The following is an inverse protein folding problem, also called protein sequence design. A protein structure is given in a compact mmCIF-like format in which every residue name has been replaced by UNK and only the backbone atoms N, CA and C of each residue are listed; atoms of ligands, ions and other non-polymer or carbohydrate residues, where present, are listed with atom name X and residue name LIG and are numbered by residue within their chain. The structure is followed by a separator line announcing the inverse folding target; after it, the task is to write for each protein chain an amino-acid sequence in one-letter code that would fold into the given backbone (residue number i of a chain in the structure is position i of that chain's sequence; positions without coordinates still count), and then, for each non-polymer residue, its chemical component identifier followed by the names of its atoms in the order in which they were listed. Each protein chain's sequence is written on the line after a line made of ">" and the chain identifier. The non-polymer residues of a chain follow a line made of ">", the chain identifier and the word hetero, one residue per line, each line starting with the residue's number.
data_IF_013289110863
#
_entry.id   IF_013289110863
#
_cell.length_a   1.000
_cell.length_b   1.000
_cell.length_c   1.000
_cell.angle_alpha   90.00
_cell.angle_beta   90.00
_cell.angle_gamma   90.00
#
_symmetry.space_group_name_H-M   'P 1'
#
loop_
_entity.id
_entity.type
_entity.pdbx_description
1 polymer ?
#
# COMPACT_ATOMS: atom_id res chain seq x y z
N UNK A 1 -9.29 -21.34 95.91
CA UNK A 1 -8.49 -21.23 94.73
C UNK A 1 -9.57 -21.19 93.00
N UNK A 2 -10.77 -21.19 92.99
CA UNK A 2 -11.82 -21.03 92.05
C UNK A 2 -12.10 -19.55 91.79
N UNK A 3 -11.83 -18.49 93.04
CA UNK A 3 -12.19 -16.94 92.38
C UNK A 3 -11.12 -16.27 91.85
N UNK A 4 -10.01 -16.98 92.50
CA UNK A 4 -8.51 -16.68 91.89
C UNK A 4 -8.06 -16.88 90.40
N UNK A 5 -8.40 -18.08 90.28
CA UNK A 5 -8.35 -18.20 89.01
C UNK A 5 -9.35 -17.48 87.86
N UNK A 6 -10.57 -17.10 88.18
CA UNK A 6 -11.02 -16.51 87.25
C UNK A 6 -11.09 -15.14 87.06
N UNK A 7 -10.15 -14.46 88.32
CA UNK A 7 -10.02 -13.16 88.30
C UNK A 7 -8.87 -13.10 86.98
N UNK A 8 -7.99 -14.13 87.49
CA UNK A 8 -6.57 -14.11 86.46
C UNK A 8 -6.70 -14.24 85.13
N UNK A 9 -7.52 -15.24 84.64
CA UNK A 9 -8.54 -15.08 83.81
C UNK A 9 -8.79 -14.21 82.73
N UNK A 10 -10.10 -13.00 83.60
CA UNK A 10 -10.44 -11.87 83.35
C UNK A 10 -9.20 -10.68 82.61
N UNK A 11 -8.57 -10.76 84.01
CA UNK A 11 -7.21 -10.46 83.64
C UNK A 11 -6.36 -10.22 82.37
N UNK A 12 -6.28 -11.49 81.79
CA UNK A 12 -5.78 -12.44 80.60
C UNK A 12 -6.42 -11.68 79.42
N UNK A 13 -7.76 -11.69 79.75
CA UNK A 13 -8.75 -11.40 78.63
C UNK A 13 -8.91 -10.31 78.34
N UNK A 14 -8.76 -9.58 79.31
CA UNK A 14 -8.77 -8.24 79.23
C UNK A 14 -7.51 -7.54 78.46
N UNK A 15 -6.19 -8.07 79.36
CA UNK A 15 -5.10 -7.55 78.35
C UNK A 15 -4.84 -8.07 76.85
N UNK A 16 -5.20 -9.53 76.38
CA UNK A 16 -5.22 -9.72 75.22
C UNK A 16 -6.29 -8.90 74.28
N UNK A 17 -7.57 -8.17 74.41
CA UNK A 17 -8.58 -7.55 74.02
C UNK A 17 -7.68 -5.82 73.92
N UNK A 18 -7.29 -5.87 74.65
CA UNK A 18 -6.35 -4.11 74.35
C UNK A 18 -4.82 -4.51 73.65
N UNK A 19 -4.55 -5.72 73.76
CA UNK A 19 -3.02 -5.61 72.88
C UNK A 19 -3.65 -5.63 71.35
N UNK A 20 -4.43 -6.84 71.33
CA UNK A 20 -5.52 -6.38 70.21
C UNK A 20 -5.84 -5.47 69.45
N UNK A 21 -6.57 -4.36 70.38
CA UNK A 21 -6.98 -2.89 69.66
C UNK A 21 -5.78 -2.21 69.62
N UNK A 22 -4.84 -2.10 70.50
CA UNK A 22 -3.72 -1.41 70.42
C UNK A 22 -3.11 -1.89 69.15
N UNK A 23 -3.09 -3.05 68.59
CA UNK A 23 -2.19 -3.54 67.08
C UNK A 23 -3.09 -3.45 66.41
N UNK A 24 -4.37 -3.02 66.41
CA UNK A 24 -5.43 -3.16 65.22
C UNK A 24 -5.23 -1.39 65.38
N UNK A 25 -5.37 -0.56 66.37
CA UNK A 25 -5.18 0.95 65.95
C UNK A 25 -3.73 1.28 65.48
N UNK A 26 -2.71 0.69 65.83
CA UNK A 26 -1.69 1.21 64.59
C UNK A 26 -1.63 0.11 63.44
N UNK A 27 -2.29 -0.87 63.15
CA UNK A 27 -2.30 -0.99 61.47
C UNK A 27 -3.36 -0.32 60.85
N UNK A 28 -4.35 0.03 61.50
CA UNK A 28 -5.24 1.06 61.06
C UNK A 28 -4.82 2.49 60.54
N UNK A 29 -3.61 2.61 61.09
CA UNK A 29 -2.90 4.47 60.85
C UNK A 29 -2.83 4.48 59.07
N UNK A 30 -3.56 5.50 58.84
CA UNK A 30 -3.38 5.99 57.39
C UNK A 30 -1.90 5.95 56.63
N UNK A 31 -1.07 5.17 56.05
CA UNK A 31 -0.12 5.17 55.57
C UNK A 31 0.06 7.00 55.03
N UNK A 32 0.81 7.57 55.19
CA UNK A 32 1.29 8.79 54.49
C UNK A 32 1.46 8.51 53.20
N UNK A 33 0.55 8.82 52.51
CA UNK A 33 1.18 8.33 50.81
C UNK A 33 1.90 9.79 50.27
N UNK A 34 3.12 10.12 50.11
CA UNK A 34 3.57 11.19 49.26
C UNK A 34 3.47 10.97 48.06
N UNK A 35 2.88 11.70 47.58
CA UNK A 35 3.39 12.05 45.98
C UNK A 35 4.28 12.35 45.30
N UNK A 36 4.33 12.11 43.77
CA UNK A 36 5.55 12.79 43.04
C UNK A 36 5.43 14.38 42.80
N UNK A 37 5.87 14.63 42.30
CA UNK A 37 5.98 16.72 42.00
C UNK A 37 6.14 16.32 40.32
N UNK A 38 5.44 17.16 39.54
CA UNK A 38 5.11 17.39 38.45
C UNK A 38 5.45 18.81 37.79
N UNK A 39 5.89 19.42 37.74
CA UNK A 39 5.82 20.94 37.21
C UNK A 39 5.58 21.05 35.58
N UNK A 40 4.75 22.09 35.14
CA UNK A 40 4.41 22.24 33.72
C UNK A 40 5.37 22.51 32.97
N UNK A 41 5.18 22.13 31.89
CA UNK A 41 6.62 22.25 31.21
C UNK A 41 6.16 22.87 29.34
N UNK A 42 7.37 24.24 28.95
CA UNK A 42 6.61 24.14 27.24
C UNK A 42 7.26 23.59 26.70
N UNK A 43 6.09 22.36 25.64
CA UNK A 43 6.24 21.72 24.97
C UNK A 43 5.75 21.48 23.58
N UNK A 44 5.92 21.07 22.58
CA UNK A 44 5.12 21.22 21.61
C UNK A 44 3.81 19.62 21.43
N UNK A 45 2.49 19.78 21.42
CA UNK A 45 1.70 18.91 21.52
C UNK A 45 1.19 18.85 19.90
N UNK A 46 0.94 17.52 19.86
CA UNK A 46 0.73 17.24 17.86
C UNK A 46 -0.31 16.20 18.14
N UNK A 47 -1.58 16.21 17.46
CA UNK A 47 -2.28 15.43 17.48
C UNK A 47 -2.14 14.65 16.39
N UNK A 48 -2.57 13.10 16.34
CA UNK A 48 -2.28 12.34 15.12
C UNK A 48 -3.47 11.22 14.70
N UNK A 49 -3.58 10.79 13.78
CA UNK A 49 -4.42 10.20 13.16
C UNK A 49 -3.34 8.86 12.95
N UNK A 50 -3.62 7.76 13.37
CA UNK A 50 -3.12 6.68 12.64
C UNK A 50 -3.51 5.75 11.76
N UNK A 51 -3.48 5.61 11.00
CA UNK A 51 -3.21 4.72 9.42
C UNK A 51 -2.62 3.34 9.42
N UNK A 52 -3.53 1.92 9.31
CA UNK A 52 -2.62 1.45 8.71
C UNK A 52 -2.91 1.23 7.58
N UNK A 53 -1.72 0.32 6.71
CA UNK A 53 -1.72 -0.07 5.63
C UNK A 53 -0.38 -0.48 5.02
N UNK A 54 -0.22 -0.26 3.77
CA UNK A 54 1.23 -0.82 3.24
C UNK A 54 1.54 0.60 1.91
N UNK A 55 2.78 0.11 1.89
CA UNK A 55 3.54 0.64 0.44
C UNK A 55 3.58 0.27 -0.62
N UNK A 56 3.13 0.68 -1.89
CA UNK A 56 2.67 0.21 -3.25
C UNK A 56 3.49 1.32 -4.21
N UNK A 57 3.55 1.12 -5.63
CA UNK A 57 3.46 1.70 -6.76
C UNK A 57 2.03 2.42 -6.97
N UNK A 58 2.35 3.23 -7.20
CA UNK A 58 0.93 4.26 -7.35
C UNK A 58 0.43 3.60 -8.99
N UNK A 59 0.54 3.14 -9.66
CA UNK A 59 0.30 1.80 -10.94
C UNK A 59 1.33 1.00 -10.96
N UNK A 60 0.07 -0.20 -11.13
CA UNK A 60 0.77 -1.58 -11.58
C UNK A 60 0.40 -1.54 -13.03
N UNK A 61 1.04 -2.03 -13.62
CA UNK A 61 0.38 -2.43 -15.56
C UNK A 61 1.09 -4.04 -15.51
N UNK A 62 -0.07 -4.28 -15.77
CA UNK A 62 -0.75 -5.91 -15.85
C UNK A 62 -0.07 -5.94 -17.66
N UNK A 63 1.24 -6.55 -18.04
CA UNK A 63 2.20 -7.09 -19.13
C UNK A 63 1.29 -8.22 -19.65
N UNK A 64 -0.03 -8.27 -20.73
CA UNK A 64 -0.64 -9.39 -21.08
C UNK A 64 -0.40 -9.42 -22.80
N UNK A 65 -0.56 -10.89 -23.13
CA UNK A 65 -0.13 -11.47 -24.15
C UNK A 65 -1.30 -11.10 -25.34
N UNK A 66 -0.41 -10.27 -26.53
CA UNK A 66 -1.37 -10.16 -27.47
C UNK A 66 -1.58 -10.95 -28.77
N UNK A 67 -1.02 -12.34 -28.08
CA UNK A 67 -1.47 -13.56 -29.41
C UNK A 67 -1.34 -15.01 -28.26
N UNK A 68 -2.34 -15.71 -28.31
CA UNK A 68 -2.29 -17.28 -27.63
C UNK A 68 -1.71 -18.10 -27.60
N UNK A 69 -0.98 -18.88 -27.14
CA UNK A 69 0.15 -19.52 -27.10
C UNK A 69 0.71 -20.46 -26.13
N UNK A 70 2.21 -20.88 -26.04
CA UNK A 70 3.06 -21.40 -24.76
C UNK A 70 4.37 -19.98 -24.70
N UNK A 71 4.83 -20.17 -23.43
CA UNK A 71 5.73 -19.17 -23.39
C UNK A 71 6.68 -20.29 -23.96
N UNK A 72 7.91 -19.61 -24.57
CA UNK A 72 9.04 -20.33 -25.39
C UNK A 72 10.04 -20.15 -24.42
N UNK A 73 10.31 -18.60 -24.20
CA UNK A 73 11.20 -18.02 -23.51
C UNK A 73 10.93 -16.69 -22.22
N UNK A 74 11.41 -16.81 -21.72
CA UNK A 74 11.44 -15.75 -20.30
C UNK A 74 13.06 -15.51 -20.45
N UNK A 75 12.81 -13.61 -20.94
CA UNK A 75 14.03 -12.87 -20.97
C UNK A 75 14.51 -12.20 -20.15
N UNK A 76 13.74 -11.58 -19.06
CA UNK A 76 13.68 -10.81 -17.94
C UNK A 76 13.17 -11.67 -16.24
N UNK A 77 13.60 -11.48 -15.51
CA UNK A 77 13.17 -12.06 -14.30
C UNK A 77 12.82 -10.74 -13.37
N UNK A 78 11.59 -11.31 -12.12
CA UNK A 78 11.00 -10.30 -10.94
C UNK A 78 12.50 -9.35 -10.15
N UNK A 79 11.77 -8.12 -10.52
CA UNK A 79 13.57 -7.32 -9.74
C UNK A 79 14.47 -6.86 -10.80
N UNK A 80 14.26 -7.11 -12.32
CA UNK A 80 14.81 -6.65 -13.22
C UNK A 80 14.08 -5.03 -13.54
N UNK A 81 14.76 -3.71 -13.99
CA UNK A 81 14.42 -3.02 -14.32
C UNK A 81 14.27 -2.81 -15.79
N UNK A 82 13.31 -2.56 -16.89
CA UNK A 82 12.72 -2.51 -18.19
C UNK A 82 12.14 -1.06 -18.32
N UNK A 83 13.16 -0.82 -19.79
CA UNK A 83 12.44 0.36 -20.67
C UNK A 83 10.94 -0.02 -21.67
N UNK A 84 10.21 0.83 -21.98
CA UNK A 84 8.82 0.78 -22.91
C UNK A 84 9.64 0.13 -23.70
N UNK A 85 9.36 -0.60 -24.47
CA UNK A 85 9.61 -1.36 -25.72
C UNK A 85 10.40 -3.15 -25.64
N UNK A 86 11.31 -3.21 -24.29
CA UNK A 86 12.03 -4.29 -24.14
C UNK A 86 11.11 -5.39 -24.20
N UNK A 87 11.59 -6.79 -24.32
CA UNK A 87 11.19 -7.75 -24.86
C UNK A 87 11.14 -8.62 -22.83
N UNK A 88 10.46 -9.66 -22.64
CA UNK A 88 9.93 -9.89 -21.61
C UNK A 88 10.05 -11.22 -21.26
N UNK A 89 9.26 -11.55 -22.27
CA UNK A 89 9.10 -13.02 -22.78
C UNK A 89 8.81 -13.53 -24.55
N UNK A 90 8.87 -14.85 -24.60
CA UNK A 90 8.47 -15.18 -25.92
C UNK A 90 7.76 -15.85 -26.51
N UNK A 91 6.48 -15.90 -26.74
CA UNK A 91 4.94 -16.60 -27.58
C UNK A 91 5.31 -17.36 -28.28
N UNK A 92 5.54 -18.59 -28.47
CA UNK A 92 5.24 -19.43 -29.72
C UNK A 92 3.55 -20.07 -29.95
N UNK A 93 3.06 -19.78 -30.93
CA UNK A 93 1.65 -19.61 -31.21
C UNK A 93 1.45 -21.40 -31.40
N UNK A 94 0.12 -21.51 -31.11
CA UNK A 94 -0.79 -22.81 -31.09
C UNK A 94 -1.41 -22.55 -32.50
N UNK A 95 -1.02 -22.59 -33.24
CA UNK A 95 -1.92 -22.23 -34.88
C UNK A 95 -3.57 -23.27 -34.40
N UNK A 96 -4.89 -22.52 -34.60
CA UNK A 96 -5.63 -23.33 -34.63
C UNK A 96 -6.18 -24.20 -35.98
N UNK A 97 -6.11 -25.62 -36.06
CA UNK A 97 -5.71 -26.54 -36.98
C UNK A 97 -7.10 -26.04 -38.36
N UNK A 98 -7.94 -25.50 -38.04
CA UNK A 98 -9.20 -25.22 -38.80
C UNK A 98 -8.33 -23.75 -39.98
N UNK A 99 -8.22 -22.87 -39.36
CA UNK A 99 -7.54 -21.50 -39.44
C UNK A 99 -6.21 -21.62 -40.35
N UNK A 100 -5.56 -22.88 -39.93
CA UNK A 100 -4.43 -23.09 -40.62
C UNK A 100 -4.55 -24.18 -42.35
N UNK A 101 -5.77 -24.88 -42.13
CA UNK A 101 -6.27 -25.37 -43.66
C UNK A 101 -6.72 -24.42 -44.18
N UNK A 102 -7.20 -23.79 -44.06
CA UNK A 102 -7.88 -22.59 -44.83
C UNK A 102 -6.76 -21.60 -45.69
N UNK A 103 -5.80 -21.06 -44.52
CA UNK A 103 -4.86 -20.96 -45.06
C UNK A 103 -4.02 -21.02 -46.14
N UNK A 104 -3.17 -22.65 -45.35
CA UNK A 104 -2.82 -23.29 -47.01
C UNK A 104 -3.93 -23.60 -47.80
N UNK A 105 -4.58 -23.84 -47.63
CA UNK A 105 -5.73 -24.14 -49.00
C UNK A 105 -6.23 -23.04 -50.01
N UNK A 106 -6.07 -21.72 -49.33
CA UNK A 106 -5.77 -20.17 -49.56
C UNK A 106 -4.76 -19.95 -50.47
N UNK A 107 -3.44 -20.26 -49.99
CA UNK A 107 -2.22 -20.26 -51.22
C UNK A 107 -1.85 -21.31 -51.85
N UNK A 108 -2.79 -22.55 -51.86
CA UNK A 108 -2.71 -23.38 -52.92
C UNK A 108 -3.56 -22.93 -54.16
N UNK A 109 -4.71 -22.31 -53.55
CA UNK A 109 -5.59 -21.35 -54.44
C UNK A 109 -4.66 -20.62 -55.65
N UNK A 110 -4.66 -19.69 -55.14
CA UNK A 110 -3.27 -18.78 -54.75
C UNK A 110 -2.23 -19.06 -56.63
N UNK A 111 -2.25 -20.11 -56.15
CA UNK A 111 -0.43 -20.68 -56.59
C UNK A 111 -1.09 -20.71 -58.39
N UNK A 112 -2.32 -21.69 -57.94
CA UNK A 112 -3.61 -22.80 -59.12
C UNK A 112 -3.82 -21.00 -60.21
N UNK A 113 -3.78 -20.37 -59.80
CA UNK A 113 -4.52 -18.80 -59.85
C UNK A 113 -3.10 -18.49 -61.15
N UNK A 114 -1.94 -17.73 -59.89
CA UNK A 114 -1.05 -17.73 -60.69
C UNK A 114 0.00 -18.20 -62.15
N UNK A 115 -0.65 -19.79 -61.69
CA UNK A 115 -0.07 -20.59 -62.78
C UNK A 115 -0.56 -20.45 -64.00
N UNK A 116 -2.58 -20.41 -64.15
CA UNK A 116 -2.91 -20.06 -65.08
C UNK A 116 -2.62 -18.57 -65.48
N UNK A 117 -2.44 -17.61 -65.05
CA UNK A 117 -2.17 -16.21 -65.62
C UNK A 117 -1.31 -16.27 -66.11
N UNK A 118 -0.02 -16.57 -65.48
CA UNK A 118 0.93 -16.96 -66.36
C UNK A 118 1.33 -17.60 -67.50
N UNK A 119 0.44 -18.56 -67.78
CA UNK A 119 0.43 -19.20 -68.84
C UNK A 119 -0.21 -18.03 -69.82
N UNK A 120 -1.15 -17.91 -69.86
CA UNK A 120 -2.22 -16.95 -70.39
C UNK A 120 -1.18 -15.53 -70.68
N UNK A 121 -0.31 -15.27 -69.65
CA UNK A 121 0.67 -13.54 -70.16
C UNK A 121 1.27 -14.44 -71.31
N UNK A 122 2.17 -15.85 -71.33
CA UNK A 122 3.03 -16.15 -72.11
C UNK A 122 2.96 -16.38 -73.25
N UNK A 123 1.20 -16.51 -73.66
CA UNK A 123 1.05 -16.93 -74.86
C UNK A 123 0.59 -15.19 -75.50
N UNK A 124 -0.03 -14.58 -74.78
CA UNK A 124 -0.42 -13.48 -75.17
C UNK A 124 1.02 -12.55 -75.22
N UNK A 125 2.02 -12.58 -74.77
CA UNK A 125 3.45 -11.34 -75.15
C UNK A 125 3.63 -12.04 -76.17
N UNK A 126 3.77 -13.55 -76.45
CA UNK A 126 4.05 -14.26 -78.15
C UNK A 126 3.32 -14.09 -78.84
N UNK A 127 1.81 -13.60 -78.91
CA UNK A 127 1.16 -12.72 -80.44
C UNK A 127 1.50 -10.99 -80.41
N UNK A 128 1.67 -10.23 -79.31
CA UNK A 128 2.48 -9.40 -78.93
C UNK A 128 3.79 -9.04 -80.07
N UNK A 129 4.41 -10.02 -79.54
CA UNK A 129 5.74 -10.12 -80.53
C UNK A 129 5.76 -9.95 -81.85
N UNK A 130 4.65 -11.12 -82.22
CA UNK A 130 4.24 -11.08 -83.61
C UNK A 130 3.02 -10.33 -84.45
N UNK A 131 2.54 -9.12 -83.65
CA UNK A 131 1.66 -8.09 -84.27
C UNK A 131 0.17 -8.76 -84.02
N UNK A 132 -0.03 -9.53 -83.70
CA UNK A 132 -1.29 -10.05 -84.02
C UNK A 132 -1.91 -9.56 -82.78
N UNK A 133 -1.95 -9.27 -81.53
CA UNK A 133 -2.76 -8.21 -80.64
C UNK A 133 -2.42 -6.71 -80.32
N UNK A 134 -3.17 -6.28 -80.05
CA UNK A 134 -3.15 -4.82 -79.38
C UNK A 134 -2.04 -4.62 -78.12
N UNK A 135 -1.28 -3.64 -78.29
CA UNK A 135 -0.71 -3.07 -76.64
C UNK A 135 -0.97 -2.88 -75.67
N UNK A 136 -2.55 -2.66 -75.29
CA UNK A 136 -3.40 -2.07 -74.52
C UNK A 136 -4.02 -3.74 -73.93
N UNK A 137 -4.34 -5.04 -75.08
CA UNK A 137 -4.73 -6.15 -74.71
C UNK A 137 -3.01 -6.98 -73.80
N UNK A 138 -2.21 -6.31 -74.60
CA UNK A 138 -0.80 -7.18 -73.75
C UNK A 138 -0.37 -6.51 -72.52
N UNK A 139 -1.08 -5.14 -72.16
CA UNK A 139 -0.96 -4.24 -70.81
C UNK A 139 -1.83 -5.03 -69.97
N UNK A 140 -3.06 -5.31 -70.60
CA UNK A 140 -3.60 -5.79 -69.40
C UNK A 140 -3.72 -7.62 -68.76
N UNK A 141 -2.80 -7.99 -69.50
CA UNK A 141 -2.14 -9.33 -69.16
C UNK A 141 -0.87 -9.24 -68.09
N UNK A 142 -0.35 -8.43 -68.74
CA UNK A 142 0.86 -7.89 -67.98
C UNK A 142 0.32 -7.37 -66.28
N UNK A 143 -1.12 -7.06 -66.33
CA UNK A 143 -1.83 -6.05 -64.98
C UNK A 143 -2.16 -7.30 -64.11
N UNK A 144 -2.94 -8.15 -64.81
CA UNK A 144 -3.59 -9.65 -64.37
C UNK A 144 -2.15 -10.60 -63.60
N UNK A 145 -1.09 -10.64 -64.63
CA UNK A 145 -0.19 -11.69 -64.02
C UNK A 145 0.47 -11.20 -62.66
N UNK A 146 0.86 -9.47 -62.42
CA UNK A 146 1.16 -8.78 -61.20
C UNK A 146 -0.01 -8.68 -59.96
N UNK A 147 -1.04 -8.41 -60.76
CA UNK A 147 -2.28 -8.88 -59.92
C UNK A 147 -2.50 -10.55 -58.81
N UNK A 148 -1.85 -11.09 -59.72
CA UNK A 148 -1.96 -12.59 -59.47
C UNK A 148 -0.45 -13.42 -58.36
N UNK A 149 0.83 -12.65 -58.91
CA UNK A 149 1.66 -12.64 -57.86
C UNK A 149 1.45 -11.81 -56.85
N UNK A 150 0.68 -10.50 -56.44
CA UNK A 150 0.76 -9.88 -55.25
C UNK A 150 -0.60 -10.99 -54.32
N UNK A 151 -1.72 -11.78 -54.85
CA UNK A 151 -2.48 -12.20 -54.23
C UNK A 151 -1.93 -13.79 -53.85
N UNK A 152 -0.61 -13.73 -54.38
CA UNK A 152 -0.04 -15.25 -53.75
C UNK A 152 0.64 -14.87 -52.56
N UNK A 153 1.79 -13.89 -52.66
CA UNK A 153 2.17 -13.20 -51.75
C UNK A 153 1.21 -12.63 -50.19
N UNK A 154 0.26 -12.09 -50.55
CA UNK A 154 -0.35 -11.98 -49.83
C UNK A 154 -1.19 -13.12 -48.82
N UNK A 155 -1.32 -14.42 -50.08
CA UNK A 155 -1.86 -15.68 -49.37
C UNK A 155 -1.06 -16.01 -48.27
N UNK A 156 0.49 -16.03 -48.60
CA UNK A 156 1.55 -16.55 -48.01
C UNK A 156 1.70 -16.07 -47.01
N UNK A 157 1.94 -14.39 -47.34
CA UNK A 157 1.89 -13.49 -45.94
C UNK A 157 0.87 -13.79 -44.45
N UNK A 158 -0.46 -14.11 -44.91
CA UNK A 158 -1.25 -14.76 -44.15
C UNK A 158 -1.23 -16.21 -43.30
N UNK A 159 -0.69 -17.00 -44.43
CA UNK A 159 -0.23 -18.41 -43.63
C UNK A 159 0.83 -18.11 -42.59
N UNK A 160 1.96 -17.38 -43.24
CA UNK A 160 3.01 -17.19 -41.98
C UNK A 160 2.50 -16.76 -40.81
N UNK A 161 1.38 -15.32 -40.81
CA UNK A 161 0.84 -14.77 -39.52
C UNK A 161 -0.09 -16.15 -38.72
N UNK A 162 -1.19 -17.25 -39.51
CA UNK A 162 -1.40 -18.06 -38.91
C UNK A 162 -0.58 -18.94 -38.59
N UNK A 163 0.21 -19.55 -38.91
CA UNK A 163 1.20 -20.43 -38.26
C UNK A 163 2.24 -19.81 -37.46
N UNK A 164 2.93 -18.95 -37.37
CA UNK A 164 3.93 -18.04 -36.91
C UNK A 164 3.52 -16.70 -36.03
N UNK A 165 2.68 -16.32 -36.25
CA UNK A 165 2.29 -15.28 -35.69
C UNK A 165 2.81 -13.88 -36.11
N UNK A 166 3.81 -13.74 -36.82
CA UNK A 166 4.41 -12.94 -37.64
C UNK A 166 4.61 -12.95 -39.11
N UNK A 167 4.98 -11.82 -39.48
CA UNK A 167 5.45 -12.15 -41.13
C UNK A 167 7.06 -11.67 -41.25
N UNK A 168 7.70 -12.33 -41.62
CA UNK A 168 9.00 -12.10 -41.27
C UNK A 168 9.45 -10.74 -42.13
N UNK A 169 8.96 -9.93 -43.12
CA UNK A 169 9.05 -8.67 -43.85
C UNK A 169 9.01 -7.34 -42.18
N UNK A 170 8.41 -8.21 -41.45
CA UNK A 170 8.00 -7.23 -40.56
C UNK A 170 8.59 -7.53 -38.94
N UNK A 171 9.90 -8.33 -39.05
CA UNK A 171 9.91 -8.86 -37.89
C UNK A 171 10.12 -8.14 -36.72
N UNK A 172 10.52 -6.87 -36.77
CA UNK A 172 10.26 -5.66 -35.93
C UNK A 172 9.02 -5.59 -34.97
N UNK A 173 7.53 -5.71 -35.94
CA UNK A 173 6.66 -6.13 -35.11
C UNK A 173 6.31 -7.96 -34.80
N UNK A 174 6.34 -8.32 -34.17
CA UNK A 174 6.30 -9.25 -33.86
C UNK A 174 5.29 -9.15 -32.50
N UNK A 175 4.33 -10.13 -32.55
CA UNK A 175 2.83 -10.10 -31.95
C UNK A 175 3.52 -11.35 -30.80
N UNK A 176 4.66 -12.02 -30.97
CA UNK A 176 5.01 -13.36 -30.25
C UNK A 176 6.01 -12.61 -29.28
N UNK A 177 6.63 -10.98 -29.53
CA UNK A 177 7.18 -11.04 -28.10
C UNK A 177 6.22 -10.27 -27.32
N UNK A 178 6.38 -10.57 -25.97
CA UNK A 178 5.48 -9.71 -25.13
C UNK A 178 6.54 -8.50 -24.58
N UNK A 179 6.41 -7.32 -25.20
CA UNK A 179 7.24 -6.54 -24.39
C UNK A 179 6.82 -5.79 -23.11
N UNK A 180 7.30 -4.68 -22.38
CA UNK A 180 7.23 -3.63 -21.46
C UNK A 180 6.42 -2.59 -22.47
N UNK A 181 5.32 -1.66 -22.04
CA UNK A 181 4.53 -1.14 -22.36
C UNK A 181 5.07 0.72 -21.48
N UNK A 182 5.69 0.24 -20.34
CA UNK A 182 5.88 1.23 -19.28
C UNK A 182 7.66 1.13 -19.31
N UNK A 183 8.08 2.13 -19.01
CA UNK A 183 9.18 2.25 -17.99
C UNK A 183 9.16 1.78 -16.20
N UNK A 184 9.96 0.91 -16.03
CA UNK A 184 9.71 0.30 -14.52
C UNK A 184 10.23 -0.58 -14.03
N UNK A 185 10.19 -1.16 -13.08
CA UNK A 185 10.65 -3.17 -11.96
C UNK A 185 9.72 -3.52 -12.53
N UNK A 186 10.20 -4.57 -12.98
CA UNK A 186 9.14 -5.97 -13.00
C UNK A 186 8.78 -6.51 -11.30
N UNK A 187 7.63 -6.16 -10.95
CA UNK A 187 7.28 -6.99 -9.74
C UNK A 187 7.19 -8.09 -9.21
N UNK A 188 6.66 -8.78 -10.54
CA UNK A 188 6.13 -10.18 -10.45
C UNK A 188 6.39 -10.90 -12.28
N UNK A 189 6.49 -12.19 -12.47
CA UNK A 189 6.21 -12.77 -13.60
C UNK A 189 5.57 -13.91 -13.25
N UNK A 190 4.11 -14.24 -12.64
CA UNK A 190 3.26 -15.54 -12.49
C UNK A 190 3.65 -16.33 -13.44
N UNK A 191 3.98 -16.45 -14.56
CA UNK A 191 4.34 -17.36 -15.99
C UNK A 191 5.84 -18.32 -15.37
N UNK A 192 5.62 -19.25 -16.36
CA UNK A 192 6.84 -20.25 -16.30
C UNK A 192 6.89 -20.46 -17.74
N UNK A 193 8.20 -20.74 -18.36
CA UNK A 193 8.83 -21.31 -19.89
C UNK A 193 7.57 -22.58 -20.01
N UNK A 194 7.08 -22.99 -21.22
CA UNK A 194 6.20 -24.08 -20.88
C UNK A 194 4.79 -23.43 -20.36
N UNK A 195 4.09 -22.77 -19.99
CA UNK A 195 2.58 -22.16 -19.69
C UNK A 195 1.90 -21.65 -21.22
N UNK A 196 0.87 -22.28 -20.96
CA UNK A 196 -0.10 -21.99 -22.09
C UNK A 196 -0.52 -20.29 -21.33
N UNK A 197 -0.93 -19.20 -22.41
CA UNK A 197 -1.36 -18.09 -22.18
C UNK A 197 -2.30 -18.19 -23.42
N UNK A 198 -3.19 -16.82 -22.50
CA UNK A 198 -4.79 -16.46 -23.38
C UNK A 198 -4.34 -15.41 -23.70
N UNK A 199 -4.61 -14.72 -25.00
CA UNK A 199 -4.95 -13.76 -25.43
C UNK A 199 -6.10 -12.78 -24.24
N UNK A 200 -6.39 -11.91 -24.49
CA UNK A 200 -6.95 -10.73 -23.31
C UNK A 200 -8.09 -10.82 -24.71
N UNK A 201 -9.52 -11.18 -24.37
CA UNK A 201 -11.05 -10.75 -25.20
C UNK A 201 -11.67 -10.20 -24.25
N UNK A 202 -13.06 -10.09 -24.78
CA UNK A 202 -14.33 -9.19 -24.55
C UNK A 202 -14.53 -10.12 -23.17
N UNK A 203 -14.80 -11.64 -23.80
CA UNK A 203 -14.93 -12.42 -22.40
C UNK A 203 -13.74 -13.02 -21.50
N UNK A 204 -12.58 -12.66 -21.42
CA UNK A 204 -11.81 -13.49 -20.73
C UNK A 204 -10.16 -12.06 -20.79
N UNK A 205 -9.96 -11.60 -19.41
CA UNK A 205 -9.32 -10.34 -19.38
C UNK A 205 -7.34 -10.84 -19.66
N UNK A 206 -7.38 -12.34 -20.05
CA UNK A 206 -6.02 -12.29 -20.18
C UNK A 206 -5.24 -13.37 -19.69
N UNK A 207 -3.95 -13.37 -19.75
CA UNK A 207 -3.04 -14.13 -18.71
C UNK A 207 -2.00 -12.94 -18.90
N UNK A 208 -1.50 -12.85 -17.41
CA UNK A 208 -0.83 -12.04 -16.99
C UNK A 208 0.58 -12.38 -17.10
N UNK A 209 1.37 -11.98 -17.87
CA UNK A 209 3.13 -12.51 -17.98
C UNK A 209 3.96 -11.83 -16.81
N UNK A 210 3.76 -10.60 -16.96
CA UNK A 210 4.59 -9.72 -16.19
C UNK A 210 3.53 -8.65 -15.26
N UNK A 211 3.83 -7.96 -14.28
CA UNK A 211 3.64 -6.90 -13.46
C UNK A 211 5.26 -5.88 -13.42
N UNK A 212 4.80 -4.63 -14.03
CA UNK A 212 5.59 -3.35 -14.13
C UNK A 212 5.19 -2.41 -13.53
N UNK A 213 5.99 -1.93 -12.56
CA UNK A 213 5.66 -0.65 -12.06
C UNK A 213 7.06 0.30 -11.79
N UNK A 214 6.48 1.35 -11.73
CA UNK A 214 7.43 2.97 -11.36
C UNK A 214 7.51 2.83 -10.13
N UNK A 215 8.85 2.30 -9.93
CA UNK A 215 9.20 2.15 -8.30
C UNK A 215 9.49 3.63 -7.28
N UNK A 216 9.78 4.85 -8.92
CA UNK A 216 9.84 6.14 -7.66
C UNK A 216 8.93 6.61 -7.71
N UNK A 217 7.51 6.27 -7.74
CA UNK A 217 6.21 6.76 -7.73
C UNK A 217 5.45 5.98 -7.00
N UNK A 218 5.84 6.07 -5.47
CA UNK A 218 5.27 5.12 -4.61
C UNK A 218 3.66 5.75 -3.84
N UNK A 219 3.26 5.26 -3.43
CA UNK A 219 1.75 5.68 -2.71
C UNK A 219 1.98 4.84 -1.04
N UNK A 220 1.19 5.53 -0.06
CA UNK A 220 0.77 5.12 1.10
C UNK A 220 -0.73 4.61 0.34
N UNK A 221 -1.28 3.15 0.80
CA UNK A 221 -2.81 3.04 0.80
C UNK A 221 -2.95 2.25 2.41
N UNK A 222 -3.79 3.10 2.72
CA UNK A 222 -4.52 2.64 4.44
C UNK A 222 -5.77 2.92 4.51
N UNK A 223 -5.94 1.83 5.64
CA UNK A 223 -7.13 2.39 6.29
C UNK A 223 -7.43 2.94 7.81
N UNK A 224 -8.09 4.20 7.85
CA UNK A 224 -8.66 5.00 8.82
C UNK A 224 -10.34 4.80 9.31
N UNK A 225 -10.46 4.78 10.75
CA UNK A 225 -11.51 4.58 11.14
C UNK A 225 -12.71 5.88 11.02
N UNK A 226 -14.24 5.45 10.99
CA UNK A 226 -15.26 6.51 10.93
C UNK A 226 -15.03 7.72 11.62
N UNK A 227 -14.26 7.47 13.07
CA UNK A 227 -14.41 8.11 14.19
C UNK A 227 -13.29 9.15 13.94
N UNK A 228 -12.39 9.13 12.56
CA UNK A 228 -11.15 9.74 12.52
C UNK A 228 -11.08 10.81 11.51
N UNK A 229 -11.71 9.31 10.31
CA UNK A 229 -11.81 10.81 9.09
C UNK A 229 -12.66 11.52 8.71
N UNK A 230 -13.40 12.20 9.38
CA UNK A 230 -14.08 13.15 9.29
C UNK A 230 -13.07 14.74 10.35
N UNK A 231 -11.86 14.38 10.25
CA UNK A 231 -10.74 15.27 10.67
C UNK A 231 -9.84 15.34 10.18
N UNK A 232 -9.93 14.47 9.06
CA UNK A 232 -8.90 14.57 7.60
C UNK A 232 -8.76 15.68 6.51
N UNK A 233 -8.05 15.90 6.09
CA UNK A 233 -8.50 16.86 4.86
C UNK A 233 -7.03 16.37 3.71
N UNK A 234 -7.92 16.33 2.71
CA UNK A 234 -6.14 16.64 1.30
C UNK A 234 -4.80 17.40 1.77
N UNK A 235 -3.72 16.96 1.70
CA UNK A 235 -2.64 17.60 1.99
C UNK A 235 -2.03 17.95 2.98
N UNK A 236 -3.08 16.99 4.37
CA UNK A 236 -2.27 16.86 5.70
C UNK A 236 -0.60 16.29 5.27
N UNK A 237 0.38 16.71 6.12
CA UNK A 237 1.49 16.31 6.50
C UNK A 237 1.46 14.94 6.67
N UNK A 238 1.98 13.51 6.41
CA UNK A 238 2.21 12.17 6.83
C UNK A 238 3.63 11.41 7.23
N UNK A 239 3.50 11.29 8.42
CA UNK A 239 4.91 10.33 8.80
C UNK A 239 4.31 8.50 8.96
N UNK A 240 5.20 8.20 7.79
CA UNK A 240 5.30 6.91 7.39
C UNK A 240 6.11 6.23 8.26
N UNK A 241 5.68 4.98 9.04
CA UNK A 241 6.51 4.35 9.54
C UNK A 241 6.87 2.63 8.83
N UNK A 242 7.52 1.89 8.40
CA UNK A 242 7.56 1.05 7.61
C UNK A 242 8.14 -0.15 8.35
N UNK A 243 7.46 -1.24 8.84
CA UNK A 243 7.79 -2.16 9.87
C UNK A 243 9.25 -3.14 9.30
N UNK A 244 9.48 -2.87 7.74
CA UNK A 244 10.77 -3.93 7.37
C UNK A 244 11.81 -3.30 7.32
N UNK A 245 11.57 -1.72 7.16
CA UNK A 245 12.88 -1.00 7.28
C UNK A 245 12.96 -0.04 9.03
N UNK A 246 13.71 -0.63 9.67
CA UNK A 246 14.07 -0.02 11.27
C UNK A 246 14.46 1.00 11.12
N UNK A 247 13.72 2.29 12.03
CA UNK A 247 14.32 3.66 11.76
C UNK A 247 14.43 4.44 10.92
N UNK A 248 13.43 3.89 9.47
CA UNK A 248 13.30 4.92 8.66
C UNK A 248 11.78 5.55 8.71
N UNK A 249 11.99 6.61 9.17
CA UNK A 249 10.65 7.61 8.87
C UNK A 249 11.03 8.47 7.59
N UNK A 250 9.69 8.01 6.63
CA UNK A 250 9.37 8.70 5.60
C UNK A 250 8.63 9.59 5.39
N UNK A 251 8.47 10.72 4.51
CA UNK A 251 7.49 12.05 4.84
C UNK A 251 6.77 11.96 3.97
N UNK A 252 5.28 11.83 3.55
CA UNK A 252 4.45 11.37 2.81
C UNK A 252 2.97 12.61 2.93
N UNK A 253 2.27 13.05 1.71
CA UNK A 253 1.05 13.52 1.99
C UNK A 253 -0.15 12.91 1.60
N UNK A 254 -0.90 13.37 2.54
CA UNK A 254 -2.41 12.40 2.07
C UNK A 254 -2.92 13.27 0.80
N UNK A 255 -3.24 12.62 0.31
CA UNK A 255 -3.74 12.87 -1.67
C UNK A 255 -5.12 12.71 -1.58
N UNK A 256 -5.81 11.73 -1.29
CA UNK A 256 -6.81 11.08 -1.57
C UNK A 256 -7.24 10.22 -0.09
N UNK A 257 -8.68 10.84 0.01
CA UNK A 257 -9.72 10.16 1.38
C UNK A 257 -10.36 9.66 0.57
N UNK A 258 -11.02 7.97 0.80
CA UNK A 258 -12.35 7.65 0.00
C UNK A 258 -13.60 8.61 0.36
N UNK A 259 -14.60 8.70 -0.50
CA UNK A 259 -15.99 9.08 -0.36
C UNK A 259 -17.08 7.64 0.35
N UNK A 260 -16.14 6.58 0.10
CA UNK A 260 -16.73 5.55 -0.19
C UNK A 260 -16.57 4.58 0.93
N UNK A 261 -16.81 4.23 2.71
CA UNK A 261 -16.49 3.10 3.30
C UNK A 261 -16.37 1.74 2.64
N UNK A 262 -15.64 1.29 3.52
CA UNK A 262 -15.29 -0.16 3.20
C UNK A 262 -15.64 -0.76 4.67
N UNK A 263 -16.04 -2.20 4.74
CA UNK A 263 -16.44 -2.83 5.70
C UNK A 263 -15.13 -3.53 6.47
N UNK A 264 -14.65 -3.53 6.93
CA UNK A 264 -13.40 -4.99 7.54
C UNK A 264 -13.48 -4.90 8.52
N UNK A 265 -13.48 -6.55 9.31
CA UNK A 265 -14.40 -7.01 10.31
C UNK A 265 -14.91 -6.98 11.11
N UNK A 266 -15.83 -6.35 10.79
CA UNK A 266 -17.21 -5.88 11.36
C UNK A 266 -16.79 -3.79 11.83
N UNK A 267 -16.43 -3.54 11.22
CA UNK A 267 -15.52 -1.98 11.61
C UNK A 267 -15.60 -1.25 10.29
N UNK A 268 -15.81 -0.06 10.20
CA UNK A 268 -16.23 0.62 9.68
C UNK A 268 -14.78 1.26 8.94
N UNK A 269 -14.33 1.44 7.77
CA UNK A 269 -13.15 1.73 7.59
C UNK A 269 -13.14 2.76 6.00
N UNK A 270 -12.38 3.48 6.32
CA UNK A 270 -12.35 4.62 4.88
C UNK A 270 -10.24 4.55 4.30
N UNK A 271 -10.58 3.77 3.29
CA UNK A 271 -9.43 4.24 2.21
C UNK A 271 -8.94 5.50 2.15
N UNK A 272 -7.44 5.59 2.45
CA UNK A 272 -6.60 6.64 2.18
C UNK A 272 -5.43 6.56 1.67
N UNK A 273 -5.24 8.05 0.73
CA UNK A 273 -4.36 7.47 -0.33
C UNK A 273 -2.68 8.41 0.49
N UNK A 274 -1.34 8.32 0.35
CA UNK A 274 -0.45 9.36 0.36
C UNK A 274 0.65 9.29 -0.50
N UNK A 275 1.49 10.52 -1.09
CA UNK A 275 2.09 10.60 -1.70
C UNK A 275 3.44 10.56 -1.02
N UNK A 276 4.34 9.10 -1.01
CA UNK A 276 5.51 9.34 -0.28
C UNK A 276 6.89 10.08 -0.84
N UNK A 277 7.40 10.91 -0.14
CA UNK A 277 8.53 11.04 -0.70
C UNK A 277 9.83 9.87 -0.59
N UNK A 278 9.79 9.21 -1.53
CA UNK A 278 11.00 7.79 -1.35
C UNK A 278 12.33 8.73 -1.67
N UNK A 279 13.24 9.03 -0.46
CA UNK A 279 14.79 8.91 -0.53
C UNK A 279 15.43 8.07 -1.41
N UNK A 280 16.55 8.24 -2.59
CA UNK A 280 17.10 7.58 -3.61
C UNK A 280 18.19 6.64 -2.62
N UNK A 281 18.39 6.67 -1.34
CA UNK A 281 18.77 5.95 -0.50
C UNK A 281 18.37 5.03 0.03
N UNK A 282 16.97 4.89 -0.24
CA UNK A 282 16.25 3.49 0.31
C UNK A 282 15.20 3.10 -0.51
N UNK A 283 15.49 1.50 -0.72
CA UNK A 283 14.82 0.57 -1.79
C UNK A 283 13.63 0.35 -0.63
N UNK A 284 12.48 0.93 -1.06
CA UNK A 284 11.09 0.57 -0.77
C UNK A 284 10.59 -1.00 -1.50
N UNK A 285 10.14 -2.09 -1.14
CA UNK A 285 9.36 -2.93 -1.99
C UNK A 285 7.72 -2.56 -1.76
N UNK A 286 7.43 -2.85 -3.53
CA UNK A 286 5.93 -3.11 -3.02
C UNK A 286 5.39 -4.05 -1.94
N UNK A 287 4.36 -3.60 -1.57
CA UNK A 287 3.41 -4.40 -0.35
C UNK A 287 3.98 -4.10 0.88
N UNK A 288 5.17 -3.49 0.91
CA UNK A 288 5.67 -3.63 2.75
C UNK A 288 4.67 -2.88 3.59
N UNK A 289 4.44 -3.28 4.41
CA UNK A 289 3.62 -3.37 5.43
C UNK A 289 3.88 -1.80 5.96
N UNK A 290 2.93 -0.30 6.26
CA UNK A 290 3.47 0.85 7.11
C UNK A 290 2.09 1.05 7.39
N UNK A 291 2.71 2.00 8.91
CA UNK A 291 2.23 2.97 10.16
C UNK A 291 2.18 4.57 9.27
N UNK A 292 0.82 4.95 8.73
CA UNK A 292 0.80 6.29 8.65
C UNK A 292 0.36 7.35 9.81
N UNK A 293 1.28 8.19 10.65
CA UNK A 293 0.79 9.17 11.79
C UNK A 293 0.52 10.41 10.44
N UNK A 294 -0.92 10.85 10.74
CA UNK A 294 -1.30 11.38 10.05
C UNK A 294 -1.34 12.66 11.17
N UNK A 295 -0.52 13.83 11.09
CA UNK A 295 -1.10 15.05 11.88
C UNK A 295 -2.45 16.01 11.69
N UNK A 296 -2.88 15.94 12.16
CA UNK A 296 -4.42 16.64 12.37
C UNK A 296 -3.64 18.32 13.09
N UNK A 297 -3.33 18.30 14.46
CA UNK A 297 -2.75 19.49 14.76
C UNK A 297 -1.46 20.07 15.47
N UNK A 298 -1.14 21.02 15.55
CA UNK A 298 0.30 21.01 15.57
C UNK A 298 0.17 22.68 17.02
N UNK A 299 -0.06 22.34 18.00
CA UNK A 299 0.65 23.18 18.96
C UNK A 299 1.93 23.49 19.70
N UNK A 300 2.65 24.36 19.26
CA UNK A 300 3.95 24.40 19.31
C UNK A 300 4.19 25.82 20.77
N UNK A 301 5.36 25.40 21.53
CA UNK A 301 5.16 26.00 23.06
C UNK A 301 3.88 26.59 23.72
N UNK A 302 3.20 25.22 23.51
CA UNK A 302 2.18 25.62 25.14
C UNK A 302 2.77 24.85 26.13
N UNK A 303 1.89 25.43 27.46
CA UNK A 303 1.82 25.15 28.46
C UNK A 303 1.10 23.57 28.43
N UNK A 304 2.10 22.54 28.78
CA UNK A 304 1.75 20.67 28.59
C UNK A 304 2.21 20.41 30.13
N UNK A 305 0.91 19.50 30.68
CA UNK A 305 0.92 18.79 31.58
C UNK A 305 0.83 17.67 31.60
N UNK A 306 1.53 16.45 31.93
CA UNK A 306 1.02 14.64 32.03
C UNK A 306 -0.56 14.54 32.43
N UNK A 307 -1.03 13.69 31.29
CA UNK A 307 -2.62 13.58 31.48
C UNK A 307 -2.77 13.26 32.68
N UNK A 308 -2.08 12.10 33.48
CA UNK A 308 -2.15 12.00 34.94
C UNK A 308 -1.90 12.70 35.77
N UNK A 309 -1.76 13.45 35.89
CA UNK A 309 -1.96 14.57 37.05
C UNK A 309 -2.97 15.66 36.91
N UNK A 310 -4.37 15.01 35.83
CA UNK A 310 -5.35 15.63 35.63
C UNK A 310 -6.35 14.95 36.09
N UNK A 311 -7.69 15.69 36.79
CA UNK A 311 -8.66 15.00 36.90
C UNK A 311 -9.94 15.18 36.83
N UNK A 312 -10.58 14.50 35.48
CA UNK A 312 -11.76 14.68 35.09
C UNK A 312 -13.27 14.41 35.31
N UNK A 313 -13.80 15.58 35.94
CA UNK A 313 -15.54 15.54 36.97
C UNK A 313 -16.05 15.64 35.85
N UNK A 314 -17.33 14.91 35.31
CA UNK A 314 -17.90 15.54 34.22
C UNK A 314 -17.38 16.31 33.40
N UNK A 315 -17.92 17.90 32.61
CA UNK A 315 -17.58 18.55 32.25
C UNK A 315 -16.24 19.92 32.54
N UNK A 316 -15.70 19.44 33.83
CA UNK A 316 -14.32 20.25 34.48
C UNK A 316 -13.22 19.40 34.47
N UNK A 317 -11.85 20.00 34.20
CA UNK A 317 -10.97 19.76 34.60
C UNK A 317 -10.49 19.85 35.18
N UNK A 318 -9.60 19.57 36.44
CA UNK A 318 -9.16 19.95 37.44
C UNK A 318 -7.53 19.50 37.62
N UNK A 319 -7.02 20.23 38.33
CA UNK A 319 -5.36 19.79 38.79
C UNK A 319 -5.16 20.30 40.60
N UNK A 320 -4.11 19.66 40.91
CA UNK A 320 -4.27 19.94 42.22
C UNK A 320 -2.47 20.54 42.80
N UNK A 321 -2.73 21.70 42.91
CA UNK A 321 -1.51 22.26 42.87
C UNK A 321 -0.88 22.06 44.31
N UNK A 322 0.45 22.06 44.67
CA UNK A 322 1.18 21.95 45.74
C UNK A 322 0.91 23.12 46.71
N UNK A 323 0.86 23.42 47.71
CA UNK A 323 0.55 24.65 48.70
C UNK A 323 1.50 24.17 49.90
N UNK A 324 1.97 23.62 50.35
CA UNK A 324 2.82 23.11 51.12
C UNK A 324 4.33 23.59 50.50
N UNK A 325 5.18 24.23 51.91
CA UNK A 325 6.88 24.42 51.27
C UNK A 325 7.77 23.13 50.89
N UNK A 326 8.27 22.85 50.29
CA UNK A 326 9.22 21.85 49.74
C UNK A 326 9.96 21.20 50.50
N UNK A 327 9.74 19.59 51.01
CA UNK A 327 10.25 19.18 51.77
C UNK A 327 9.57 19.06 53.14
N UNK A 328 8.22 19.65 53.05
CA UNK A 328 7.33 19.70 54.28
C UNK A 328 7.00 18.01 54.38
N UNK A 329 6.77 17.68 55.48
CA UNK A 329 6.20 16.35 56.32
C UNK A 329 4.89 15.68 55.89
N UNK A 330 4.14 16.79 55.07
CA UNK A 330 2.89 16.40 55.04
C UNK A 330 2.21 17.25 53.51
N UNK A 331 2.50 16.67 52.80
CA UNK A 331 1.72 17.91 51.42
C UNK A 331 0.05 17.99 50.76
N UNK A 332 0.22 19.36 50.98
CA UNK A 332 -1.19 20.26 51.05
C UNK A 332 -1.49 20.11 49.45
N UNK A 333 -2.61 19.98 48.72
CA UNK A 333 -2.76 20.34 47.53
C UNK A 333 -3.96 21.40 47.38
N UNK A 334 -4.13 22.38 46.94
CA UNK A 334 -5.30 22.85 45.95
C UNK A 334 -6.07 22.36 44.83
N UNK A 335 -7.24 21.94 45.25
CA UNK A 335 -7.29 21.79 43.88
C UNK A 335 -7.93 23.18 43.34
N UNK A 336 -7.80 22.85 41.59
CA UNK A 336 -8.04 24.43 40.87
C UNK A 336 -8.35 23.64 39.53
N UNK A 337 -9.64 24.56 39.33
CA UNK A 337 -10.84 24.23 37.87
C UNK A 337 -9.15 25.11 36.86
N UNK A 338 -9.19 23.72 35.87
CA UNK A 338 -8.00 24.41 35.04
C UNK A 338 -9.08 24.26 33.23
N UNK A 339 -8.53 24.80 32.33
CA UNK A 339 -8.77 25.09 31.04
C UNK A 339 -7.87 24.30 29.95
N UNK A 340 -8.30 22.97 29.54
CA UNK A 340 -7.43 22.57 28.95
C UNK A 340 -7.54 22.51 27.29
N UNK A 341 -6.83 22.52 26.76
CA UNK A 341 -6.36 22.21 24.92
C UNK A 341 -6.39 21.26 24.05
N UNK A 342 -5.45 21.20 23.13
CA UNK A 342 -5.18 19.64 22.55
C UNK A 342 -4.73 18.66 23.29
N UNK A 343 -4.65 17.51 23.46
CA UNK A 343 -3.89 16.37 23.92
C UNK A 343 -3.49 15.52 22.64
N UNK A 344 -2.25 15.03 22.99
CA UNK A 344 -1.34 14.13 22.49
C UNK A 344 -1.60 12.01 22.85
N UNK A 345 -2.58 12.43 24.57
CA UNK A 345 -3.13 11.19 24.73
C UNK A 345 -1.68 10.70 25.96
N UNK A 346 -0.58 11.65 25.91
CA UNK A 346 0.37 11.62 26.90
C UNK A 346 0.24 12.92 27.85
N UNK A 347 0.35 13.76 26.69
CA UNK A 347 0.50 15.04 27.54
C UNK A 347 -0.84 16.30 26.90
N UNK A 348 -1.39 17.28 27.96
CA UNK A 348 -2.89 18.19 27.42
C UNK A 348 -2.33 19.45 27.48
N UNK A 349 -2.54 20.36 26.85
CA UNK A 349 -2.26 21.53 26.96
C UNK A 349 -3.36 22.13 27.79
N UNK A 350 -2.48 22.77 28.90
CA UNK A 350 -2.82 24.09 29.36
C UNK A 350 -3.56 25.62 29.10
N UNK A 351 -4.61 25.63 29.08
CA UNK A 351 -5.03 27.27 28.16
C UNK A 351 -4.78 28.52 29.64
N UNK A 352 -5.76 27.90 29.97
CA UNK A 352 -5.98 28.58 31.68
C UNK A 352 -5.98 27.83 33.02
N UNK A 353 -5.17 28.40 34.41
CA UNK A 353 -5.48 27.86 35.54
C UNK A 353 -4.29 27.00 35.86
N UNK A 354 -3.18 27.12 35.40
CA UNK A 354 -2.05 27.05 35.66
C UNK A 354 -0.33 27.96 35.23
N UNK A 355 0.37 27.96 36.10
CA UNK A 355 1.76 28.69 35.49
C UNK A 355 2.49 26.91 35.33
N UNK A 356 4.25 27.56 34.80
CA UNK A 356 5.13 27.10 34.62
C UNK A 356 5.87 26.61 35.88
N UNK A 357 5.30 27.54 37.01
CA UNK A 357 5.91 27.84 38.31
C UNK A 357 5.23 26.77 39.09
N UNK A 358 4.10 26.36 38.98
CA UNK A 358 3.27 25.91 39.89
C UNK A 358 4.00 23.92 39.93
N UNK A 359 3.22 23.37 40.93
CA UNK A 359 3.80 22.18 41.55
C UNK A 359 2.84 21.36 41.67
N UNK A 360 2.53 20.07 40.53
CA UNK A 360 1.32 19.55 40.96
C UNK A 360 1.38 18.31 41.30
N UNK A 361 0.18 17.78 41.28
CA UNK A 361 0.85 16.28 42.27
C UNK A 361 0.72 15.13 41.23
N UNK A 362 1.45 14.79 41.15
CA UNK A 362 1.96 13.01 40.49
C UNK A 362 1.06 11.93 41.17
N UNK A 363 1.65 10.79 40.53
CA UNK A 363 1.59 9.31 40.76
C UNK A 363 1.82 9.45 42.69
N UNK A 364 1.21 8.12 43.12
CA UNK A 364 1.68 7.92 44.36
C UNK A 364 2.60 7.70 44.83
N UNK A 365 3.47 7.55 45.19
CA UNK A 365 5.04 7.02 45.91
C UNK A 365 4.37 5.84 47.07
N UNK A 366 4.90 4.24 47.08
CA UNK A 366 4.91 4.22 48.40
C UNK A 366 6.04 4.91 49.17
N UNK A 367 5.99 5.00 50.50
CA UNK A 367 6.84 5.94 51.37
C UNK A 367 8.19 4.50 52.09
N UNK A 368 8.66 4.29 50.90
CA UNK A 368 9.54 3.12 52.15
C UNK A 368 9.88 3.44 53.29
N UNK A 369 9.99 2.48 54.21
CA UNK A 369 9.85 2.48 55.61
C UNK A 369 11.76 2.25 55.48
N UNK A 370 11.99 2.88 56.11
CA UNK A 370 13.54 2.79 56.60
C UNK A 370 13.35 2.21 57.84
#
# INVERSE_FOLDING_TARGET
>A
MKKVFRILLIVLLAGLFVGTFVFLWNKTRPVKTVYGIVTPVRDTISQFVVATGQVEPRDEVLIKPQISGIISALHKEAGNMVRQGDVIATVKVIPEMSSLNNAESGVKQAEINLEQTRREYERTEKLYRKNVITLDEFEKAETQLRIAEENLQSARDNLEIVRDGIVSRNAEISNTQIRSTIDGMILDIPVKVGNSVIQSNTFNDGTTIAVVADMNDMIFRGKVDETDVGKLHEGMPVTLTIGAVQDSKLNARLEYISPKATTDNNVIMFEVKAAVDVDDNIFVRSGYSANASIMIENRENVLAVPESVLEFEEDKTYAYVLTSPEGAEEQTFEKREVTTGLSDGMNMEIKEGLSETDRLRGMAMPRNKK
#
